data_IF_627840019470
#
_entry.id   IF_627840019470
#
_cell.length_a   1.000
_cell.length_b   1.000
_cell.length_c   1.000
_cell.angle_alpha   90.00
_cell.angle_beta   90.00
_cell.angle_gamma   90.00
#
_symmetry.space_group_name_H-M   'P 1'
#
loop_
_entity.id
_entity.type
_entity.pdbx_description
1 polymer ?
#
# COMPACT_ATOMS: atom_id res chain seq x y z
N UNK A 1 42.43 -4.99 -12.96
CA UNK A 1 41.31 -5.32 -12.35
C UNK A 1 40.09 -4.40 -12.97
N UNK A 2 40.23 -3.81 -14.01
CA UNK A 2 39.17 -3.37 -14.81
C UNK A 2 38.31 -4.45 -15.51
N UNK A 3 38.66 -5.49 -15.97
CA UNK A 3 37.64 -6.67 -16.28
C UNK A 3 36.69 -6.62 -14.93
N UNK A 4 37.43 -7.16 -13.98
CA UNK A 4 36.36 -7.31 -12.63
C UNK A 4 35.25 -5.81 -12.41
N UNK A 5 36.37 -5.18 -12.42
CA UNK A 5 35.23 -4.02 -12.26
C UNK A 5 33.78 -3.82 -13.12
N UNK A 6 34.17 -3.79 -14.67
CA UNK A 6 33.30 -3.50 -15.45
C UNK A 6 32.65 -5.42 -15.42
N UNK A 7 32.46 -6.93 -15.05
CA UNK A 7 31.87 -7.78 -14.96
C UNK A 7 30.72 -7.20 -13.30
N UNK A 8 31.50 -6.85 -12.85
CA UNK A 8 30.89 -6.66 -11.11
C UNK A 8 29.51 -5.74 -11.69
N UNK A 9 30.05 -4.59 -12.33
CA UNK A 9 28.86 -3.66 -12.54
C UNK A 9 27.79 -4.20 -13.93
N UNK A 10 28.10 -4.94 -14.62
CA UNK A 10 27.32 -5.81 -15.56
C UNK A 10 26.50 -6.74 -14.62
N UNK A 11 27.03 -7.64 -14.19
CA UNK A 11 26.47 -8.44 -13.60
C UNK A 11 25.58 -7.83 -12.08
N UNK A 12 25.71 -6.48 -11.35
CA UNK A 12 24.76 -6.42 -10.34
C UNK A 12 24.02 -5.69 -11.37
N UNK A 13 23.96 -4.54 -12.23
CA UNK A 13 23.14 -3.50 -13.05
C UNK A 13 22.10 -4.89 -13.80
N UNK A 14 22.99 -6.42 -14.11
CA UNK A 14 21.58 -7.32 -14.81
C UNK A 14 21.24 -7.65 -13.78
N UNK A 15 21.39 -8.01 -12.21
CA UNK A 15 20.84 -8.36 -11.46
C UNK A 15 19.36 -7.48 -10.56
N UNK A 16 19.64 -6.19 -10.45
CA UNK A 16 18.84 -4.95 -10.66
C UNK A 16 17.56 -5.12 -11.48
N UNK A 17 18.26 -5.43 -12.61
CA UNK A 17 16.86 -5.29 -13.69
C UNK A 17 16.29 -6.21 -13.69
N UNK A 18 16.66 -7.57 -13.11
CA UNK A 18 16.10 -9.16 -13.20
C UNK A 18 15.03 -8.96 -12.00
N UNK A 19 15.66 -8.43 -10.68
CA UNK A 19 14.82 -7.68 -9.72
C UNK A 19 13.77 -6.96 -9.90
N UNK A 20 13.86 -5.81 -11.03
CA UNK A 20 12.94 -4.92 -11.29
C UNK A 20 11.75 -5.85 -11.87
N UNK A 21 12.54 -6.44 -12.91
CA UNK A 21 11.21 -7.18 -13.86
C UNK A 21 10.75 -7.97 -13.24
N UNK A 22 11.38 -8.95 -12.30
CA UNK A 22 10.25 -10.06 -11.36
C UNK A 22 9.35 -9.21 -11.14
N UNK A 23 9.88 -7.93 -10.01
CA UNK A 23 9.15 -6.85 -9.21
C UNK A 23 7.71 -6.75 -9.85
N UNK A 24 8.40 -6.62 -11.23
CA UNK A 24 6.92 -6.02 -12.33
C UNK A 24 5.51 -6.65 -12.71
N UNK A 25 6.56 -8.11 -12.52
CA UNK A 25 5.19 -9.85 -12.87
C UNK A 25 4.40 -9.71 -11.67
N UNK A 26 4.67 -9.01 -10.50
CA UNK A 26 4.51 -9.85 -9.27
C UNK A 26 3.49 -8.80 -8.78
N UNK A 27 3.34 -7.47 -9.68
CA UNK A 27 2.73 -6.31 -9.29
C UNK A 27 0.89 -6.34 -9.15
N UNK A 28 0.38 -7.09 -10.25
CA UNK A 28 -0.88 -7.01 -9.66
C UNK A 28 -1.43 -7.98 -8.78
N UNK A 29 -0.60 -8.92 -8.58
CA UNK A 29 -0.62 -10.24 -7.48
C UNK A 29 -0.84 -9.96 -6.22
N UNK A 30 0.70 -8.52 -5.58
CA UNK A 30 0.84 -7.71 -4.38
C UNK A 30 0.00 -6.95 -4.02
N UNK A 31 -1.00 -6.01 -5.14
CA UNK A 31 -1.68 -5.01 -5.22
C UNK A 31 -3.06 -5.91 -4.95
N UNK A 32 -3.57 -7.34 -5.24
CA UNK A 32 -4.56 -7.75 -5.29
C UNK A 32 -4.54 -8.10 -3.87
N UNK A 33 -3.64 -9.25 -2.97
CA UNK A 33 -3.87 -9.34 -1.64
C UNK A 33 -4.00 -8.46 -1.13
N UNK A 34 -3.34 -7.08 -1.05
CA UNK A 34 -3.30 -5.99 -0.05
C UNK A 34 -4.56 -5.51 -0.73
N UNK A 35 -5.82 -5.40 -1.41
CA UNK A 35 -6.94 -5.04 -1.32
C UNK A 35 -8.08 -6.33 -0.30
N UNK A 36 -7.30 -7.45 -0.57
CA UNK A 36 -8.21 -8.94 0.20
C UNK A 36 -7.87 -8.89 1.32
N UNK A 37 -6.79 -7.44 2.06
CA UNK A 37 -6.12 -7.81 3.43
C UNK A 37 -6.60 -6.68 3.99
N UNK A 38 -7.05 -6.02 3.36
CA UNK A 38 -8.24 -4.21 3.93
C UNK A 38 -9.19 -5.14 3.51
N UNK A 39 -9.99 -5.76 2.87
CA UNK A 39 -11.51 -5.91 3.31
C UNK A 39 -11.63 -6.62 4.32
N UNK A 40 -10.66 -7.67 4.60
CA UNK A 40 -10.76 -8.23 5.94
C UNK A 40 -10.51 -7.26 7.18
N UNK A 41 -9.91 -6.50 7.50
CA UNK A 41 -9.96 -5.69 8.57
C UNK A 41 -10.96 -4.85 8.66
N UNK A 42 -11.49 -4.36 7.45
CA UNK A 42 -12.41 -3.50 7.31
C UNK A 42 -13.61 -4.10 7.95
N UNK A 43 -13.82 -5.17 7.52
CA UNK A 43 -14.89 -6.26 7.82
C UNK A 43 -14.63 -6.65 9.24
N UNK A 44 -13.82 -6.97 9.86
CA UNK A 44 -13.61 -7.36 11.55
C UNK A 44 -13.36 -6.34 12.12
N UNK A 45 -12.83 -5.37 11.91
CA UNK A 45 -12.69 -3.84 12.84
C UNK A 45 -13.97 -3.12 12.42
N UNK A 46 -15.49 -3.47 11.91
CA UNK A 46 -16.19 -2.84 11.95
C UNK A 46 -17.15 -3.63 12.77
N UNK A 47 -16.70 -5.44 13.11
CA UNK A 47 -17.50 -6.14 14.69
C UNK A 47 -16.80 -5.52 15.24
N UNK A 48 -15.36 -5.34 15.70
CA UNK A 48 -14.89 -5.80 16.91
C UNK A 48 -14.55 -4.37 17.56
N UNK A 49 -14.41 -3.50 16.87
CA UNK A 49 -14.12 -1.69 17.58
C UNK A 49 -15.37 -0.96 17.00
N UNK A 50 -15.99 -0.18 18.51
CA UNK A 50 -16.73 0.87 18.68
C UNK A 50 -16.11 2.00 18.12
N UNK A 51 -14.50 2.50 18.10
CA UNK A 51 -13.83 3.56 17.61
C UNK A 51 -14.11 3.62 16.37
N UNK A 52 -13.69 2.55 15.57
CA UNK A 52 -13.67 1.91 14.49
C UNK A 52 -15.03 2.33 13.55
N UNK A 53 -16.31 2.05 14.27
CA UNK A 53 -17.55 2.43 14.07
C UNK A 53 -17.55 3.96 13.68
N UNK A 54 -17.04 4.69 14.87
CA UNK A 54 -17.31 6.01 15.41
C UNK A 54 -16.28 6.85 13.93
N UNK A 55 -15.28 6.44 13.48
CA UNK A 55 -14.97 6.99 12.18
C UNK A 55 -15.42 6.27 10.80
N UNK A 56 -15.97 5.44 10.94
CA UNK A 56 -16.75 4.32 9.65
C UNK A 56 -17.50 4.36 9.50
N UNK A 57 -18.64 4.85 10.42
CA UNK A 57 -20.25 4.94 10.21
C UNK A 57 -20.81 6.11 10.36
N UNK A 58 -21.62 6.52 9.58
CA UNK A 58 -23.13 6.94 9.07
C UNK A 58 -22.87 6.16 7.82
N UNK A 59 -22.37 6.01 6.60
CA UNK A 59 -22.69 5.56 5.15
C UNK A 59 -22.45 4.22 4.99
N UNK A 60 -21.49 3.31 5.44
CA UNK A 60 -20.40 2.00 5.05
C UNK A 60 -21.75 1.03 6.05
N UNK A 61 -22.09 1.36 7.37
CA UNK A 61 -22.73 0.67 7.86
C UNK A 61 -24.50 0.05 7.23
N UNK A 62 -24.98 0.75 6.51
CA UNK A 62 -26.62 0.59 5.89
C UNK A 62 -26.23 -0.09 4.45
N UNK A 63 -25.24 0.49 3.81
CA UNK A 63 -24.88 -0.50 2.40
C UNK A 63 -24.44 -2.06 2.47
N UNK A 64 -23.25 -2.49 3.73
CA UNK A 64 -22.79 -3.58 3.59
C UNK A 64 -23.57 -4.31 4.48
N UNK A 65 -24.28 -3.98 4.93
CA UNK A 65 -25.27 -5.08 5.97
C UNK A 65 -26.63 -5.38 4.94
N UNK A 66 -26.90 -4.44 3.97
CA UNK A 66 -27.72 -4.67 2.73
C UNK A 66 -27.36 -5.67 2.08
N UNK A 67 -26.25 -6.06 1.34
CA UNK A 67 -26.02 -6.76 0.45
C UNK A 67 -25.95 -8.47 0.99
N UNK A 68 -25.58 -8.50 2.16
CA UNK A 68 -25.20 -9.73 2.88
C UNK A 68 -26.73 -10.73 3.21
N UNK A 69 -27.44 -10.35 1.91
CA UNK A 69 -28.16 -12.03 2.01
C UNK A 69 -28.42 -12.64 0.68
N UNK A 70 -27.79 -14.11 1.07
CA UNK A 70 -27.90 -15.15 0.17
C UNK A 70 -26.44 -15.14 -0.68
N UNK A 71 -25.33 -15.91 0.00
CA UNK A 71 -25.59 -17.05 -1.43
C UNK A 71 -24.39 -17.83 -0.98
N UNK A 72 -24.24 -19.57 -0.19
CA UNK A 72 -23.50 -20.75 -0.51
C UNK A 72 -22.87 -20.66 -1.90
N UNK A 73 -21.39 -20.67 -2.36
CA UNK A 73 -20.92 -21.18 -3.07
C UNK A 73 -19.45 -20.67 -2.66
N UNK A 74 -18.68 -21.82 -2.64
CA UNK A 74 -17.40 -21.84 -3.35
C UNK A 74 -17.14 -22.36 -4.65
N UNK A 75 -16.50 -20.59 -5.63
CA UNK A 75 -16.39 -20.62 -6.70
C UNK A 75 -16.15 -19.01 -7.07
N UNK A 76 -15.70 -18.69 -7.64
CA UNK A 76 -15.84 -17.31 -8.31
C UNK A 76 -14.96 -16.50 -7.21
N UNK A 77 -14.15 -16.00 -6.43
CA UNK A 77 -13.05 -15.10 -5.48
C UNK A 77 -12.41 -14.16 -6.34
N UNK A 78 -12.10 -13.93 -7.82
CA UNK A 78 -11.17 -13.57 -8.76
C UNK A 78 -11.95 -12.21 -8.86
N UNK A 79 -13.32 -12.56 -9.17
CA UNK A 79 -13.86 -11.01 -9.79
C UNK A 79 -14.54 -10.05 -9.00
N UNK A 80 -14.56 -10.64 -7.26
CA UNK A 80 -15.41 -9.38 -6.88
C UNK A 80 -14.52 -8.55 -5.78
N UNK A 81 -12.84 -8.51 -6.37
CA UNK A 81 -12.64 -7.77 -5.11
C UNK A 81 -11.94 -6.34 -5.80
N UNK A 82 -11.87 -6.04 -6.92
CA UNK A 82 -11.86 -4.89 -7.51
C UNK A 82 -12.91 -4.18 -7.41
N UNK A 83 -14.16 -4.90 -7.70
CA UNK A 83 -15.42 -3.96 -7.77
C UNK A 83 -15.80 -3.69 -6.27
N UNK A 84 -15.72 -4.50 -5.15
CA UNK A 84 -15.51 -3.90 -3.73
C UNK A 84 -14.95 -3.18 -3.39
N UNK A 85 -13.64 -3.01 -3.92
CA UNK A 85 -12.66 -1.93 -3.68
C UNK A 85 -12.92 -0.45 -4.34
N UNK A 86 -13.33 -0.72 -5.60
CA UNK A 86 -13.68 0.77 -6.18
C UNK A 86 -15.37 1.10 -5.22
N UNK A 87 -16.00 0.39 -4.48
CA UNK A 87 -17.16 0.53 -4.12
C UNK A 87 -16.31 1.75 -2.59
N UNK A 88 -15.68 0.68 -1.95
CA UNK A 88 -14.50 1.79 -0.92
C UNK A 88 -13.88 2.80 -1.39
N UNK A 89 -13.37 2.76 -2.31
CA UNK A 89 -12.84 4.47 -2.99
C UNK A 89 -13.96 5.00 -3.24
N UNK A 90 -15.41 5.01 -3.88
CA UNK A 90 -16.24 5.86 -4.21
C UNK A 90 -17.15 6.33 -3.00
N UNK A 91 -17.23 5.25 -1.85
CA UNK A 91 -17.39 5.88 -0.19
C UNK A 91 -16.53 6.99 0.54
N UNK A 92 -15.45 7.15 -0.21
CA UNK A 92 -14.27 8.31 0.51
C UNK A 92 -13.81 7.31 1.71
N UNK A 93 -13.60 6.42 2.03
CA UNK A 93 -13.34 5.96 3.11
C UNK A 93 -11.92 6.29 3.75
N UNK A 94 -11.51 7.01 4.70
CA UNK A 94 -10.29 7.23 5.74
C UNK A 94 -10.05 6.28 6.72
N UNK A 95 -9.33 6.03 6.99
CA UNK A 95 -8.61 5.68 8.22
C UNK A 95 -7.43 6.48 9.24
N UNK A 96 -7.82 6.14 10.29
CA UNK A 96 -6.90 7.06 10.94
C UNK A 96 -5.52 6.60 11.14
N UNK A 97 -4.53 7.19 12.45
CA UNK A 97 -3.17 6.74 12.58
C UNK A 97 -3.32 5.38 13.55
N UNK A 98 -4.39 5.40 14.30
CA UNK A 98 -4.58 4.43 15.32
C UNK A 98 -4.92 3.10 14.91
N UNK A 99 -6.09 3.48 13.69
CA UNK A 99 -6.21 2.01 13.08
C UNK A 99 -5.43 1.09 12.05
N UNK A 100 -4.38 2.19 11.57
CA UNK A 100 -3.46 1.80 10.75
C UNK A 100 -1.89 1.11 11.89
N UNK A 101 -1.94 1.81 12.59
CA UNK A 101 -1.05 1.55 13.66
C UNK A 101 -1.82 -0.39 14.28
N UNK A 102 -2.68 -0.36 14.47
CA UNK A 102 -3.44 -1.81 15.29
C UNK A 102 -3.45 -2.48 13.58
N UNK A 103 -3.30 -2.33 12.58
CA UNK A 103 -3.00 -2.70 11.31
C UNK A 103 -1.52 -3.67 11.17
N UNK A 104 -0.62 -2.91 11.73
CA UNK A 104 0.72 -3.52 12.16
C UNK A 104 1.14 -4.26 12.64
N UNK A 105 0.29 -4.75 13.54
CA UNK A 105 0.38 -5.40 14.78
C UNK A 105 -0.23 -7.12 14.36
N UNK A 106 -0.80 -6.93 12.90
CA UNK A 106 -1.20 -7.91 12.19
C UNK A 106 0.15 -8.85 11.76
N UNK A 107 0.48 -9.80 11.72
CA UNK A 107 1.20 -10.58 11.47
C UNK A 107 1.17 -10.62 9.57
N UNK A 108 -0.31 -10.78 9.21
CA UNK A 108 -0.32 -11.05 7.93
C UNK A 108 -0.21 -9.85 7.27
N UNK A 109 -0.44 -8.80 7.44
CA UNK A 109 -0.13 -7.55 6.87
C UNK A 109 1.65 -6.96 6.97
N UNK A 110 2.32 -8.12 8.15
CA UNK A 110 3.40 -7.07 8.31
C UNK A 110 4.45 -8.49 7.11
N UNK A 111 4.22 -9.56 7.27
CA UNK A 111 4.15 -10.37 6.20
C UNK A 111 3.75 -9.56 4.25
N UNK A 112 3.00 -9.36 4.29
CA UNK A 112 2.39 -8.80 3.17
C UNK A 112 3.89 -7.43 3.14
N UNK A 113 4.13 -6.76 3.61
CA UNK A 113 4.70 -5.74 3.43
C UNK A 113 6.06 -5.91 3.52
N UNK A 114 6.68 -7.10 4.14
CA UNK A 114 7.65 -8.09 3.92
C UNK A 114 8.20 -8.45 2.52
N UNK A 115 6.84 -8.97 1.66
CA UNK A 115 7.12 -9.78 0.56
C UNK A 115 7.06 -8.53 -0.81
N UNK A 116 6.40 -7.07 -0.13
CA UNK A 116 6.39 -6.49 -1.38
C UNK A 116 7.83 -5.36 -1.31
N UNK A 117 8.99 -5.69 -0.44
CA UNK A 117 9.91 -5.56 -0.45
C UNK A 117 10.18 -3.73 0.38
N UNK A 118 8.75 -3.45 0.74
CA UNK A 118 8.52 -2.60 2.45
C UNK A 118 9.32 -2.02 3.26
N UNK A 119 10.34 -0.98 3.05
CA UNK A 119 10.89 -0.84 4.60
C UNK A 119 9.78 -0.69 5.68
N UNK A 120 10.24 -1.38 6.46
CA UNK A 120 8.94 -0.89 8.32
C UNK A 120 9.51 -0.76 9.13
N UNK A 121 11.24 -0.44 8.87
CA UNK A 121 12.28 -0.27 9.79
C UNK A 121 11.52 1.39 10.97
N UNK A 122 10.60 1.87 10.53
CA UNK A 122 9.99 3.12 11.19
C UNK A 122 8.46 3.03 10.82
N UNK A 123 7.57 2.27 11.47
CA UNK A 123 6.60 2.40 11.35
C UNK A 123 5.83 3.52 11.38
N UNK A 124 5.84 4.42 12.64
CA UNK A 124 5.48 5.88 13.08
C UNK A 124 6.22 6.81 11.28
N UNK A 125 7.34 6.57 10.96
CA UNK A 125 7.12 7.37 9.17
C UNK A 125 6.35 6.56 8.28
N UNK A 126 6.11 5.22 8.41
CA UNK A 126 5.43 4.81 7.05
C UNK A 126 3.71 5.54 6.70
N UNK A 127 3.14 6.16 8.18
CA UNK A 127 1.92 6.37 7.78
C UNK A 127 2.51 8.11 7.26
N UNK A 128 3.09 8.83 8.13
CA UNK A 128 3.46 10.20 7.72
C UNK A 128 4.12 9.88 6.14
N UNK A 129 4.76 9.11 5.53
CA UNK A 129 5.09 8.75 4.12
C UNK A 129 3.93 8.74 3.29
N UNK A 130 3.03 7.71 3.72
CA UNK A 130 1.30 7.60 2.63
C UNK A 130 0.60 8.72 3.27
N UNK A 131 0.63 9.50 4.14
CA UNK A 131 -0.32 10.91 4.43
C UNK A 131 0.25 12.23 4.10
N UNK A 132 0.55 12.14 2.30
CA UNK A 132 1.46 13.28 1.89
C UNK A 132 0.82 14.36 2.00
N UNK A 133 -0.41 14.63 1.98
CA UNK A 133 -1.99 15.65 2.15
C UNK A 133 -1.23 16.23 3.74
N UNK A 134 -0.59 15.27 4.63
CA UNK A 134 -0.81 15.70 6.29
C UNK A 134 -1.89 16.17 7.42
N UNK A 135 -3.08 15.33 6.30
CA UNK A 135 -4.64 15.15 6.52
C UNK A 135 -4.75 14.89 8.12
N UNK A 136 -3.90 13.82 8.64
CA UNK A 136 -4.03 13.15 9.36
C UNK A 136 -4.37 11.81 9.65
N UNK A 137 -5.41 11.67 8.08
CA UNK A 137 -5.90 10.11 8.23
C UNK A 137 -5.49 9.84 6.55
N UNK A 138 -5.58 8.48 6.34
CA UNK A 138 -5.66 8.22 4.46
C UNK A 138 -6.52 7.36 4.41
N UNK A 139 -7.03 8.19 3.11
CA UNK A 139 -7.62 7.24 2.23
C UNK A 139 -7.20 6.04 1.95
N UNK A 140 -8.32 5.19 1.33
CA UNK A 140 -7.99 4.03 1.11
C UNK A 140 -7.28 4.02 -0.88
N UNK A 141 -7.63 4.99 -1.14
CA UNK A 141 -6.32 5.45 -2.42
C UNK A 141 -5.12 5.11 -1.89
N UNK A 142 -4.77 6.06 -0.94
CA UNK A 142 -3.72 6.91 -0.58
C UNK A 142 -2.48 5.69 0.13
N UNK A 143 -3.33 4.76 0.62
CA UNK A 143 -2.99 3.61 1.66
C UNK A 143 -2.46 2.47 0.14
N UNK A 144 -3.19 2.30 -0.77
CA UNK A 144 -2.69 1.16 -2.09
C UNK A 144 -1.73 1.89 -2.50
N UNK A 145 -1.99 3.39 -2.71
CA UNK A 145 -0.79 3.70 -3.55
C UNK A 145 -0.07 3.91 -3.52
N UNK A 146 0.49 4.56 -1.73
CA UNK A 146 1.37 4.72 -1.56
C UNK A 146 1.80 3.49 -1.25
N UNK A 147 1.35 2.85 -0.54
CA UNK A 147 2.57 1.05 -0.12
C UNK A 147 2.81 0.77 -1.80
N UNK A 148 2.01 0.41 -2.54
CA UNK A 148 2.25 0.07 -4.03
C UNK A 148 3.65 1.09 -4.74
N UNK A 149 3.66 2.69 -4.48
CA UNK A 149 5.29 3.17 -4.36
C UNK A 149 6.09 2.82 -3.85
N UNK A 150 5.98 2.79 -2.44
CA UNK A 150 6.68 2.29 -1.46
C UNK A 150 7.49 1.09 -1.90
N UNK A 151 7.05 0.05 -2.79
CA UNK A 151 7.51 -1.39 -3.03
C UNK A 151 8.99 -1.13 -4.07
N UNK A 152 9.96 -2.10 -3.19
CA UNK A 152 10.90 -2.16 -4.06
C UNK A 152 11.70 -1.07 -3.65
N UNK A 153 13.60 -1.38 -3.70
CA UNK A 153 14.41 -1.23 -3.26
C UNK A 153 14.63 0.30 -3.76
N UNK A 154 14.68 1.27 -3.04
CA UNK A 154 15.23 2.66 -3.07
C UNK A 154 16.77 2.87 -4.34
N UNK A 155 16.42 3.28 -5.03
CA UNK A 155 17.80 3.42 -5.68
C UNK A 155 18.53 4.47 -5.32
N UNK A 156 20.16 4.60 -5.47
CA UNK A 156 20.77 5.89 -5.87
C UNK A 156 20.27 6.33 -6.37
N UNK A 157 19.70 6.04 -8.09
CA UNK A 157 19.37 6.76 -8.90
C UNK A 157 18.44 7.96 -8.56
N UNK A 158 17.14 6.97 -7.89
CA UNK A 158 16.14 7.84 -7.30
C UNK A 158 16.26 8.87 -6.14
N UNK A 159 17.34 8.79 -5.42
CA UNK A 159 18.23 9.67 -4.58
C UNK A 159 18.24 11.11 -5.42
N UNK A 160 19.38 10.45 -6.39
CA UNK A 160 19.71 11.78 -7.16
C UNK A 160 19.18 12.89 -7.94
N UNK A 161 17.67 11.86 -8.48
CA UNK A 161 16.70 12.53 -9.13
C UNK A 161 15.85 13.31 -8.46
N UNK A 162 15.55 12.91 -7.28
CA UNK A 162 14.55 14.05 -6.11
C UNK A 162 15.78 15.06 -5.70
N UNK A 163 16.96 14.87 -5.38
CA UNK A 163 17.80 16.15 -5.40
C UNK A 163 18.38 16.60 -6.45
N UNK A 164 17.81 16.58 -7.72
CA UNK A 164 18.12 17.27 -9.23
C UNK A 164 16.78 17.64 -9.06
N UNK A 165 15.53 17.55 -9.04
CA UNK A 165 14.44 18.23 -8.79
C UNK A 165 13.96 19.18 -7.79
N UNK A 166 14.62 18.43 -6.72
CA UNK A 166 14.36 19.43 -5.72
C UNK A 166 15.58 21.20 -6.17
N UNK A 167 16.60 20.86 -6.55
CA UNK A 167 17.82 21.86 -6.99
C UNK A 167 17.45 22.77 -8.56
N UNK A 168 16.16 22.39 -8.99
CA UNK A 168 15.85 22.91 -9.98
C UNK A 168 14.50 23.69 -9.51
N UNK A 169 13.87 23.13 -8.47
CA UNK A 169 12.50 24.40 -7.84
C UNK A 169 12.83 25.16 -7.01
N UNK A 170 14.43 25.17 -6.36
CA UNK A 170 14.28 25.94 -5.51
C UNK A 170 14.77 27.48 -6.26
N UNK A 171 15.05 27.63 -6.97
CA UNK A 171 15.36 28.67 -8.05
C UNK A 171 14.09 29.32 -8.39
N UNK A 172 12.99 29.00 -8.32
CA UNK A 172 11.84 29.03 -9.02
C UNK A 172 10.67 30.22 -7.48
N UNK A 173 11.47 29.82 -6.09
CA UNK A 173 10.89 30.41 -5.22
C UNK A 173 11.74 31.52 -4.28
N UNK A 174 12.96 31.95 -4.98
CA UNK A 174 13.83 33.44 -4.87
C UNK A 174 13.25 34.44 -5.75
#
# INVERSE_FOLDING_TARGET
NLFMAIFMDNVMTTQLVRKHKDMAEKTPEIEKRFKLLFHGFIKHGLETNKNMRATVVGRVWSEINGASNGTNRRSSVDSNVDEEWEKLLEMEMTITRDVFRAWLHDPEFLQLLEEADIETTNHFELFDVLDADNSGELSMAELLTGLMKLRGPVTKADIVAVRLKMGELMPLLE
#
